data_IF_666946241591
#
_entry.id   IF_666946241591
#
_cell.length_a   1.000
_cell.length_b   1.000
_cell.length_c   1.000
_cell.angle_alpha   90.00
_cell.angle_beta   90.00
_cell.angle_gamma   90.00
#
_symmetry.space_group_name_H-M   'P 1'
#
loop_
_entity.id
_entity.type
_entity.pdbx_description
1 polymer ?
#
# COMPACT_ATOMS: atom_id res chain seq x y z
N UNK A 1 -34.60 40.73 37.65
CA UNK A 1 -33.91 40.81 36.62
C UNK A 1 -31.92 41.02 36.38
N UNK A 2 -31.71 38.92 36.83
CA UNK A 2 -30.42 38.52 37.04
C UNK A 2 -30.31 36.92 36.73
N UNK A 3 -31.03 36.47 36.19
CA UNK A 3 -30.99 35.21 35.59
C UNK A 3 -30.58 34.81 34.29
N UNK A 4 -29.93 36.36 33.35
CA UNK A 4 -29.70 35.63 31.79
C UNK A 4 -27.77 35.94 31.56
N UNK A 5 -27.15 36.69 33.06
CA UNK A 5 -25.77 36.26 33.15
C UNK A 5 -25.20 35.32 33.50
N UNK A 6 -25.82 34.40 33.82
CA UNK A 6 -25.31 33.06 34.44
C UNK A 6 -25.00 31.85 33.08
N UNK A 7 -25.58 31.88 32.25
CA UNK A 7 -25.81 31.48 31.04
C UNK A 7 -24.46 31.39 29.91
N UNK A 8 -24.33 32.82 29.88
CA UNK A 8 -23.25 33.05 28.54
C UNK A 8 -21.53 33.14 28.94
N UNK A 9 -21.28 32.37 30.21
CA UNK A 9 -19.72 32.62 30.41
C UNK A 9 -19.51 31.36 31.14
N UNK A 10 -19.49 30.92 31.06
CA UNK A 10 -19.67 28.90 31.17
C UNK A 10 -18.82 27.67 30.29
N UNK A 11 -18.88 28.22 28.84
CA UNK A 11 -18.55 27.57 28.09
C UNK A 11 -17.28 27.98 27.18
N UNK A 12 -16.09 28.07 27.73
CA UNK A 12 -15.03 28.57 27.31
C UNK A 12 -13.41 27.61 28.45
N UNK A 13 -13.64 26.55 29.13
CA UNK A 13 -12.52 26.04 29.28
C UNK A 13 -12.79 24.96 28.54
N UNK A 14 -11.84 24.83 27.50
CA UNK A 14 -10.53 24.32 26.84
C UNK A 14 -10.26 22.69 27.14
N UNK A 15 -10.74 22.24 25.94
CA UNK A 15 -10.23 20.92 25.08
C UNK A 15 -8.64 20.67 25.75
N UNK A 16 -7.99 20.16 27.11
CA UNK A 16 -6.60 20.10 27.47
C UNK A 16 -6.41 18.33 27.95
N UNK A 17 -6.10 17.44 26.86
CA UNK A 17 -5.02 16.62 26.80
C UNK A 17 -4.56 15.75 25.59
N UNK A 18 -4.51 16.25 24.66
CA UNK A 18 -4.23 15.78 23.89
C UNK A 18 -3.36 14.79 24.48
N UNK A 19 -3.12 13.17 24.63
CA UNK A 19 -2.16 12.44 25.05
C UNK A 19 -0.93 12.17 23.83
N UNK A 20 0.30 12.63 23.56
CA UNK A 20 0.95 12.39 22.55
C UNK A 20 1.92 11.00 22.91
N UNK A 21 1.04 9.80 22.40
CA UNK A 21 2.38 8.76 22.27
C UNK A 21 3.45 9.25 21.38
N UNK A 22 4.67 8.69 22.03
CA UNK A 22 5.75 8.98 20.92
C UNK A 22 5.61 8.45 19.93
N UNK A 23 6.08 8.50 18.69
CA UNK A 23 5.76 8.21 17.25
C UNK A 23 7.08 7.04 17.56
N UNK A 24 6.74 5.55 17.79
CA UNK A 24 6.93 4.27 17.67
C UNK A 24 8.25 4.61 16.54
N UNK A 25 8.99 3.93 16.05
CA UNK A 25 8.97 3.94 14.87
C UNK A 25 8.43 2.73 14.30
N UNK A 26 7.35 2.90 13.31
CA UNK A 26 7.00 1.20 12.86
C UNK A 26 7.80 0.81 12.29
N UNK A 27 8.47 -0.04 12.54
CA UNK A 27 9.41 -1.12 11.77
C UNK A 27 8.24 -2.01 11.77
N UNK A 28 7.36 -1.44 10.60
CA UNK A 28 7.04 -2.19 9.60
C UNK A 28 7.19 -3.55 9.07
N UNK A 29 7.17 -4.47 9.80
CA UNK A 29 8.14 -5.78 9.16
C UNK A 29 7.73 -5.77 7.56
N UNK A 30 9.19 -5.63 7.17
CA UNK A 30 9.17 -5.46 5.55
C UNK A 30 8.91 -6.50 4.75
N UNK A 31 8.26 -7.28 4.89
CA UNK A 31 7.99 -8.56 4.19
C UNK A 31 6.45 -9.14 4.31
N UNK A 32 5.33 -8.38 5.72
CA UNK A 32 4.27 -9.14 5.71
C UNK A 32 3.53 -8.13 5.51
N UNK A 33 3.47 -6.81 5.40
CA UNK A 33 2.77 -5.70 5.23
C UNK A 33 2.54 -5.52 3.77
N UNK A 34 3.16 -5.82 2.95
CA UNK A 34 3.63 -6.18 1.50
C UNK A 34 2.72 -7.51 1.31
N UNK A 35 2.65 -8.62 1.62
CA UNK A 35 1.98 -9.89 1.06
C UNK A 35 0.53 -9.21 1.31
N UNK A 36 0.58 -8.05 1.89
CA UNK A 36 -1.21 -7.90 1.94
C UNK A 36 -1.86 -6.83 0.84
N UNK A 37 -0.36 -6.01 0.55
CA UNK A 37 -0.35 -4.98 -0.40
C UNK A 37 -1.82 -5.54 -1.67
N UNK A 38 -2.76 -4.63 -2.44
CA UNK A 38 -3.30 -5.52 -3.64
C UNK A 38 -2.40 -5.33 -4.81
N UNK A 39 -1.36 -5.23 -4.75
CA UNK A 39 -0.42 -4.77 -5.86
C UNK A 39 0.75 -6.17 -5.74
N UNK A 40 1.31 -6.62 -4.49
CA UNK A 40 1.66 -7.59 -4.43
C UNK A 40 1.12 -9.05 -4.40
N UNK A 41 0.06 -9.11 -3.72
CA UNK A 41 -1.19 -10.10 -4.10
C UNK A 41 -1.51 -10.11 -5.95
N UNK A 42 -1.47 -9.62 -6.21
CA UNK A 42 -1.52 -9.31 -8.19
C UNK A 42 -0.56 -10.10 -8.49
N UNK A 43 0.84 -9.84 -8.18
CA UNK A 43 2.29 -10.37 -8.43
C UNK A 43 2.30 -11.79 -8.32
N UNK A 44 1.32 -12.18 -7.08
CA UNK A 44 1.69 -13.52 -6.56
C UNK A 44 0.80 -14.31 -7.50
N UNK A 45 -0.71 -13.76 -7.81
CA UNK A 45 -1.83 -14.11 -8.74
C UNK A 45 -1.32 -14.24 -10.11
N UNK A 46 -0.52 -13.39 -10.49
CA UNK A 46 0.67 -13.70 -12.01
C UNK A 46 1.55 -15.00 -11.59
N UNK A 47 1.82 -15.61 -10.86
CA UNK A 47 2.61 -16.56 -10.32
C UNK A 47 4.29 -16.19 -10.60
N UNK A 48 3.99 -14.65 -10.25
CA UNK A 48 5.28 -13.87 -9.69
C UNK A 48 6.15 -14.42 -8.65
N UNK A 49 6.96 -13.31 -8.68
CA UNK A 49 7.96 -13.55 -7.57
C UNK A 49 8.32 -11.59 -7.08
N UNK A 50 8.10 -11.37 -5.76
CA UNK A 50 8.07 -10.22 -5.49
C UNK A 50 9.64 -10.12 -4.66
N UNK A 51 10.42 -8.90 -5.46
CA UNK A 51 11.93 -8.55 -4.86
C UNK A 51 11.68 -7.15 -4.69
N UNK A 52 12.09 -7.33 -3.15
CA UNK A 52 12.09 -6.21 -2.43
C UNK A 52 13.40 -5.39 -2.62
N UNK A 53 13.05 -3.90 -3.17
CA UNK A 53 14.36 -2.97 -3.37
C UNK A 53 14.25 -1.67 -2.61
N UNK A 54 15.71 -1.08 -2.62
CA UNK A 54 15.39 0.36 -1.64
C UNK A 54 15.70 0.85 -2.76
N UNK A 55 14.70 2.22 -2.95
CA UNK A 55 15.28 3.76 -3.69
C UNK A 55 15.56 4.76 -2.74
N UNK A 56 15.60 5.89 -3.17
CA UNK A 56 15.62 6.98 -2.51
C UNK A 56 14.48 7.81 -1.57
N UNK A 57 13.20 6.85 -2.49
CA UNK A 57 12.20 7.39 -2.00
C UNK A 57 11.68 6.80 -0.70
N UNK A 58 12.21 5.27 -0.59
CA UNK A 58 11.65 4.43 0.34
C UNK A 58 11.80 3.08 -0.46
N UNK A 59 11.26 1.98 0.43
CA UNK A 59 11.59 0.05 -0.19
C UNK A 59 10.05 0.65 -1.24
N UNK A 60 10.35 0.36 -2.53
CA UNK A 60 9.81 -0.79 -3.82
C UNK A 60 9.59 -2.26 -3.40
N UNK A 61 8.71 -2.83 -3.87
CA UNK A 61 8.32 -4.05 -4.89
C UNK A 61 8.45 -4.40 -6.73
N UNK A 62 9.40 -5.15 -7.04
CA UNK A 62 9.06 -5.14 -7.87
C UNK A 62 8.99 -7.04 -8.62
N UNK A 63 7.77 -6.95 -9.47
CA UNK A 63 7.13 -8.48 -9.59
C UNK A 63 8.31 -8.82 -10.85
N UNK A 64 9.14 -10.15 -10.23
CA UNK A 64 9.27 -11.22 -10.96
C UNK A 64 8.49 -12.50 -11.60
N UNK A 65 8.30 -12.27 -12.98
CA UNK A 65 7.49 -13.04 -13.48
C UNK A 65 8.27 -14.46 -14.07
N UNK A 66 7.02 -15.46 -13.94
CA UNK A 66 7.86 -16.47 -14.82
C UNK A 66 8.58 -16.84 -16.32
N UNK A 67 8.23 -16.00 -16.70
CA UNK A 67 8.79 -15.46 -18.33
C UNK A 67 9.97 -14.80 -18.27
N UNK A 68 10.88 -14.42 -16.87
CA UNK A 68 11.88 -13.59 -16.62
C UNK A 68 11.43 -12.28 -16.78
N UNK A 69 10.21 -11.77 -17.35
CA UNK A 69 9.72 -10.04 -16.88
C UNK A 69 9.73 -9.74 -15.54
N UNK A 70 10.31 -8.55 -15.24
CA UNK A 70 10.19 -7.92 -14.04
C UNK A 70 9.96 -6.46 -14.51
N UNK A 71 8.76 -6.37 -13.54
CA UNK A 71 8.54 -4.81 -13.40
C UNK A 71 7.70 -4.26 -12.05
N UNK A 72 7.74 -3.59 -12.08
CA UNK A 72 7.25 -2.52 -10.94
C UNK A 72 6.04 -3.18 -10.28
N UNK A 73 5.71 -3.57 -8.90
CA UNK A 73 4.04 -4.60 -8.46
C UNK A 73 3.04 -3.38 -9.03
N UNK A 74 2.65 -1.83 -8.73
CA UNK A 74 2.06 -0.97 -8.55
C UNK A 74 1.76 -0.65 -10.48
N UNK A 75 3.15 -0.67 -11.56
CA UNK A 75 2.96 -0.97 -13.03
C UNK A 75 2.03 -2.09 -13.20
N UNK A 76 2.02 -3.31 -12.48
CA UNK A 76 1.92 -4.51 -13.15
C UNK A 76 0.34 -4.45 -12.57
N UNK A 77 0.02 -4.02 -11.43
CA UNK A 77 -1.39 -3.70 -10.78
C UNK A 77 -2.54 -3.17 -11.59
N UNK A 78 -2.03 -2.05 -12.13
CA UNK A 78 -2.37 -1.02 -13.24
C UNK A 78 -2.72 -1.54 -14.11
N UNK A 79 -2.16 -2.38 -15.04
CA UNK A 79 -1.93 -3.11 -16.47
C UNK A 79 -1.08 -1.86 -16.89
N UNK A 80 -0.28 -1.02 -16.55
CA UNK A 80 0.80 -0.35 -17.41
C UNK A 80 1.99 -1.39 -17.79
N UNK A 81 2.44 -2.38 -17.07
CA UNK A 81 3.08 -3.59 -17.24
C UNK A 81 2.24 -4.87 -17.78
N UNK A 82 2.73 -5.40 -18.89
CA UNK A 82 2.17 -6.68 -19.03
C UNK A 82 2.45 -7.86 -18.94
N UNK A 83 1.41 -8.94 -17.85
CA UNK A 83 1.81 -9.45 -17.30
C UNK A 83 2.31 -11.28 -18.03
N UNK A 84 1.87 -11.14 -19.29
CA UNK A 84 2.32 -11.97 -20.55
C UNK A 84 2.92 -11.86 -21.27
N UNK A 85 3.99 -12.65 -21.83
CA UNK A 85 4.24 -12.39 -23.44
C UNK A 85 3.00 -12.71 -23.93
N UNK A 86 2.21 -11.73 -24.35
CA UNK A 86 0.97 -12.31 -25.22
C UNK A 86 1.70 -12.41 -26.31
N UNK A 87 2.49 -13.78 -26.75
CA UNK A 87 3.16 -14.11 -28.25
C UNK A 87 1.92 -14.72 -28.76
N UNK A 88 1.44 -13.23 -29.75
CA UNK A 88 0.36 -13.31 -30.72
C UNK A 88 -0.08 -14.09 -31.20
N UNK A 89 1.25 -15.06 -31.25
CA UNK A 89 0.47 -16.79 -31.83
C UNK A 89 0.45 -17.83 -30.73
N UNK A 90 -0.25 -17.92 -29.46
CA UNK A 90 0.11 -19.00 -28.45
C UNK A 90 -1.63 -18.79 -28.66
N UNK A 91 -2.21 -19.42 -30.12
CA UNK A 91 -3.12 -20.55 -29.78
C UNK A 91 -3.00 -21.34 -28.97
N UNK A 92 -4.11 -21.51 -28.12
CA UNK A 92 -4.36 -22.34 -27.18
C UNK A 92 -4.67 -23.64 -27.91
N UNK A 93 -4.24 -24.87 -28.88
CA UNK A 93 -4.52 -25.74 -29.48
C UNK A 93 -3.66 -27.05 -28.35
N UNK A 94 -4.47 -27.47 -27.58
CA UNK A 94 -4.21 -28.37 -26.57
C UNK A 94 -5.19 -28.93 -26.23
N UNK A 95 -5.73 -29.73 -27.06
CA UNK A 95 -6.86 -31.08 -26.48
C UNK A 95 -8.48 -30.67 -25.70
#
# INVERSE_FOLDING_TARGET
>A
MSLKIRFALSLTLLLSACASAPPQPMAVAPAVARAASPASLNCLQNHGKLEIRQTPEGEKADCLLPSGKRCDEWEMFRGNCPTRTVNANMSFIGL
#
